data_IF_595950083830
#
_entry.id   IF_595950083830
#
_cell.length_a   1.000
_cell.length_b   1.000
_cell.length_c   1.000
_cell.angle_alpha   90.00
_cell.angle_beta   90.00
_cell.angle_gamma   90.00
#
_symmetry.space_group_name_H-M   'P 1'
#
loop_
_entity.id
_entity.type
_entity.pdbx_description
1 polymer ?
#
# COMPACT_ATOMS: atom_id res chain seq x y z
N UNK A 1 30.53 -2.20 -41.34
CA UNK A 1 30.02 -2.82 -39.38
C UNK A 1 31.69 -2.96 -38.92
N UNK A 2 31.55 -2.29 -37.84
CA UNK A 2 32.11 -2.03 -36.19
C UNK A 2 30.99 -1.09 -35.89
N UNK A 3 31.42 -1.42 -34.09
CA UNK A 3 30.41 -0.60 -33.32
C UNK A 3 28.83 -1.03 -32.96
N UNK A 4 28.83 -2.30 -32.82
CA UNK A 4 27.26 -2.52 -32.48
C UNK A 4 27.70 -3.67 -31.01
N UNK A 5 28.84 -4.23 -30.87
CA UNK A 5 29.81 -4.59 -29.50
C UNK A 5 29.51 -3.87 -27.87
N UNK A 6 29.86 -2.56 -28.08
CA UNK A 6 29.49 -1.18 -27.12
C UNK A 6 28.36 -1.31 -26.63
N UNK A 7 27.11 -2.00 -27.33
CA UNK A 7 25.70 -1.28 -26.76
C UNK A 7 24.65 -2.59 -25.65
N UNK A 8 25.86 -3.65 -26.12
CA UNK A 8 25.04 -4.79 -25.53
C UNK A 8 25.62 -5.09 -23.78
N UNK A 9 26.97 -4.62 -23.55
CA UNK A 9 27.46 -5.09 -22.33
C UNK A 9 26.82 -3.64 -21.18
N UNK A 10 26.15 -2.66 -21.72
CA UNK A 10 25.20 -1.51 -20.96
C UNK A 10 23.99 -2.25 -20.57
N UNK A 11 23.54 -2.56 -21.25
CA UNK A 11 22.66 -3.22 -20.96
C UNK A 11 22.04 -4.48 -20.42
N UNK A 12 23.36 -5.40 -19.89
CA UNK A 12 23.42 -6.05 -19.57
C UNK A 12 23.66 -5.81 -17.63
N UNK A 13 24.52 -4.88 -17.35
CA UNK A 13 25.12 -3.70 -16.03
C UNK A 13 23.63 -3.74 -15.86
N UNK A 14 22.48 -2.68 -16.91
CA UNK A 14 21.47 -2.12 -16.17
C UNK A 14 20.63 -3.37 -15.31
N UNK A 15 20.51 -4.35 -15.95
CA UNK A 15 19.44 -5.28 -15.66
C UNK A 15 19.84 -6.20 -14.52
N UNK A 16 21.32 -6.11 -14.31
CA UNK A 16 21.64 -6.95 -12.90
C UNK A 16 21.71 -5.76 -11.73
N UNK A 17 21.04 -4.56 -11.72
CA UNK A 17 20.73 -3.53 -10.95
C UNK A 17 19.29 -3.78 -10.39
N UNK A 18 18.58 -4.71 -11.14
CA UNK A 18 17.19 -4.56 -10.80
C UNK A 18 16.57 -6.04 -10.11
N UNK A 19 17.85 -6.65 -9.34
CA UNK A 19 17.81 -8.17 -9.18
C UNK A 19 17.52 -7.40 -6.91
N UNK A 20 18.30 -6.38 -6.92
CA UNK A 20 18.46 -6.37 -5.49
C UNK A 20 17.13 -5.36 -4.92
N UNK A 21 15.99 -5.78 -5.19
CA UNK A 21 15.02 -5.47 -4.43
C UNK A 21 14.04 -6.62 -4.35
N UNK A 22 14.34 -7.49 -3.93
CA UNK A 22 13.24 -8.74 -3.58
C UNK A 22 13.72 -8.49 -1.81
N UNK A 23 13.39 -7.34 -1.35
CA UNK A 23 12.80 -6.93 0.31
C UNK A 23 12.23 -8.25 0.70
N UNK A 24 12.75 -9.63 0.60
CA UNK A 24 12.35 -10.88 1.54
C UNK A 24 11.89 -10.08 2.86
N UNK A 25 10.49 -9.30 2.85
CA UNK A 25 9.83 -8.86 3.82
C UNK A 25 9.27 -10.41 5.02
N UNK A 26 10.28 -11.12 5.18
CA UNK A 26 10.12 -11.99 6.13
C UNK A 26 8.51 -11.97 6.59
N UNK A 27 7.25 -12.37 6.49
CA UNK A 27 6.26 -12.10 7.14
C UNK A 27 6.55 -12.32 8.70
N UNK A 28 6.61 -10.58 8.91
CA UNK A 28 6.33 -10.57 10.80
C UNK A 28 5.27 -11.18 10.86
N UNK A 29 4.61 -12.05 11.15
CA UNK A 29 3.57 -12.34 11.93
C UNK A 29 3.70 -11.42 13.35
N UNK A 30 3.74 -10.24 12.95
CA UNK A 30 3.16 -9.28 13.63
C UNK A 30 1.17 -9.65 14.12
N UNK A 31 1.58 -9.64 15.45
CA UNK A 31 0.23 -10.92 16.37
C UNK A 31 -0.74 -9.77 16.20
N UNK A 32 -0.69 -8.30 15.41
CA UNK A 32 -1.76 -7.30 15.51
C UNK A 32 -1.09 -6.28 14.37
N UNK A 33 -1.67 -6.01 13.12
CA UNK A 33 -1.47 -5.64 11.94
C UNK A 33 -0.27 -4.43 12.27
N UNK A 34 0.61 -3.97 11.57
CA UNK A 34 1.31 -2.95 11.78
C UNK A 34 0.44 -1.90 11.54
N UNK A 35 0.69 -0.34 12.06
CA UNK A 35 0.23 0.73 12.13
C UNK A 35 -0.33 0.85 10.46
N UNK A 36 0.65 0.95 9.67
CA UNK A 36 0.03 1.34 8.21
C UNK A 36 -0.57 -0.03 7.59
N UNK A 37 -0.82 -1.02 8.25
CA UNK A 37 -1.71 -2.44 7.43
C UNK A 37 -3.68 -1.71 8.28
N UNK A 38 -3.32 -1.02 9.43
CA UNK A 38 -4.50 -0.92 10.33
C UNK A 38 -4.90 0.43 9.18
N UNK A 39 -3.98 1.66 8.87
CA UNK A 39 -4.63 2.41 8.10
C UNK A 39 -4.71 2.32 6.56
N UNK A 40 -4.55 0.98 6.00
CA UNK A 40 -4.83 0.65 4.65
C UNK A 40 -5.75 -0.05 4.43
N UNK A 41 -6.41 -0.90 5.71
CA UNK A 41 -7.62 -1.83 5.92
C UNK A 41 -8.71 -0.22 6.74
N UNK A 42 -8.42 0.04 7.35
CA UNK A 42 -9.49 0.98 8.02
C UNK A 42 -10.18 1.98 6.66
N UNK A 43 -8.99 3.00 6.22
CA UNK A 43 -9.63 3.26 4.58
C UNK A 43 -9.83 2.54 3.90
N UNK A 44 -9.73 1.65 3.35
CA UNK A 44 -10.37 0.70 2.52
C UNK A 44 -11.65 0.48 2.59
N UNK A 45 -12.30 0.28 4.34
CA UNK A 45 -13.36 -0.26 4.27
C UNK A 45 -14.60 0.88 4.47
N UNK A 46 -13.49 1.82 4.75
CA UNK A 46 -14.71 3.44 5.09
C UNK A 46 -14.81 3.83 3.57
N UNK A 47 -13.91 3.81 2.82
CA UNK A 47 -14.17 4.53 1.08
C UNK A 47 -15.11 3.72 0.55
N UNK A 48 -14.81 2.08 0.77
CA UNK A 48 -15.96 1.15 0.07
C UNK A 48 -17.17 1.34 0.55
N UNK A 49 -17.31 1.46 1.94
CA UNK A 49 -18.79 1.73 2.71
C UNK A 49 -19.11 3.31 1.83
N UNK A 50 -18.44 4.30 2.06
CA UNK A 50 -19.10 5.72 0.77
C UNK A 50 -19.39 5.53 -0.13
N UNK A 51 -19.04 4.66 -1.16
CA UNK A 51 -18.68 4.36 -2.68
C UNK A 51 -20.40 3.56 -2.42
N UNK A 52 -20.51 2.30 -2.08
CA UNK A 52 -21.35 1.95 -1.84
C UNK A 52 -22.91 2.53 -1.50
N UNK A 53 -22.65 3.78 -0.41
CA UNK A 53 -23.77 4.48 -0.71
C UNK A 53 -23.96 5.20 -1.25
N UNK A 54 -23.20 5.40 -2.39
CA UNK A 54 -23.12 6.70 -2.74
C UNK A 54 -22.69 8.18 -2.70
N UNK A 55 -21.82 8.12 -1.58
CA UNK A 55 -21.65 9.30 -0.94
C UNK A 55 -19.57 9.93 -1.01
N UNK A 56 -19.24 11.04 -1.30
CA UNK A 56 -18.17 11.56 -0.97
C UNK A 56 -17.85 11.35 0.42
N UNK A 57 -17.00 10.03 0.82
CA UNK A 57 -16.50 10.41 2.35
C UNK A 57 -15.66 12.17 2.65
N UNK A 58 -15.52 12.94 1.75
CA UNK A 58 -14.65 13.54 2.13
C UNK A 58 -15.95 14.76 1.61
N UNK A 59 -17.37 14.60 1.82
CA UNK A 59 -17.96 15.60 1.43
C UNK A 59 -18.87 15.95 2.79
N UNK A 60 -20.02 16.30 2.63
CA UNK A 60 -21.10 16.29 3.79
C UNK A 60 -20.89 15.72 4.90
N UNK A 61 -20.77 14.37 4.67
CA UNK A 61 -20.94 13.17 5.75
C UNK A 61 -19.59 12.90 6.56
N UNK A 62 -18.37 14.11 6.12
CA UNK A 62 -17.32 13.72 6.30
C UNK A 62 -17.18 13.05 7.90
N UNK A 63 -17.68 13.47 9.02
CA UNK A 63 -17.40 13.37 10.42
C UNK A 63 -18.02 12.10 10.75
N UNK A 64 -19.09 11.66 9.91
CA UNK A 64 -19.31 10.05 9.87
C UNK A 64 -18.53 9.56 9.63
N UNK A 65 -18.09 9.50 8.05
CA UNK A 65 -17.15 8.58 7.51
C UNK A 65 -15.90 8.38 8.41
N UNK A 66 -15.25 9.28 9.07
CA UNK A 66 -13.90 9.76 10.04
C UNK A 66 -13.93 8.97 11.63
N UNK A 67 -15.39 8.82 11.65
CA UNK A 67 -15.82 7.86 13.01
C UNK A 67 -15.34 6.83 12.65
N UNK A 68 -16.34 6.17 11.76
CA UNK A 68 -16.03 4.50 10.95
C UNK A 68 -14.54 4.48 11.25
N UNK A 69 -13.61 5.54 10.33
CA UNK A 69 -12.31 5.10 10.12
C UNK A 69 -11.51 5.01 11.58
N UNK A 70 -11.70 5.97 12.70
CA UNK A 70 -11.36 5.61 13.69
C UNK A 70 -11.57 4.61 14.35
N UNK A 71 -13.03 4.49 14.39
CA UNK A 71 -13.43 3.20 14.93
C UNK A 71 -12.46 1.59 14.55
N UNK A 72 -12.42 1.87 13.15
CA UNK A 72 -11.87 0.57 12.94
C UNK A 72 -10.23 0.31 13.00
N UNK A 73 -9.35 1.90 12.77
CA UNK A 73 -8.25 1.86 12.85
C UNK A 73 -7.80 1.47 14.77
N UNK A 74 -8.61 2.35 15.65
CA UNK A 74 -8.28 1.70 16.71
C UNK A 74 -8.19 0.47 16.97
N UNK A 75 -9.83 -0.09 16.55
CA UNK A 75 -9.48 -1.49 17.28
C UNK A 75 -8.87 -2.45 16.54
N UNK A 76 -7.73 -2.38 15.54
CA UNK A 76 -6.55 -3.00 14.99
C UNK A 76 -5.88 -2.53 15.17
N UNK A 77 -5.48 -1.72 16.04
CA UNK A 77 -4.29 -1.05 16.49
C UNK A 77 -4.45 -1.94 17.41
N UNK A 78 -5.50 -1.86 18.40
CA UNK A 78 -5.63 -2.31 19.94
C UNK A 78 -5.88 -4.43 19.75
N UNK A 79 -6.22 -4.94 18.46
CA UNK A 79 -6.51 -5.57 18.27
C UNK A 79 -5.32 -6.80 17.87
#
# INVERSE_FOLDING_TARGET
MKNKVFSFLTLIFLMGSLTSATIYQKPVEDDFGRASDCVRMSRGATLALADFAGEDANGDNFEFYLAIYMTMYETCLEN
#
